data_IF_369770284772
#
_entry.id   IF_369770284772
#
_cell.length_a   1.000
_cell.length_b   1.000
_cell.length_c   1.000
_cell.angle_alpha   90.00
_cell.angle_beta   90.00
_cell.angle_gamma   90.00
#
_symmetry.space_group_name_H-M   'P 1'
#
loop_
_entity.id
_entity.type
_entity.pdbx_description
1 polymer ?
#
# COMPACT_ATOMS: atom_id res chain seq x y z
N UNK A 1 -7.10 -5.85 9.53
CA UNK A 1 -8.06 -4.41 8.97
C UNK A 1 -7.53 -5.02 7.18
N UNK A 2 -8.83 -5.38 6.72
CA UNK A 2 -8.76 -5.33 5.40
C UNK A 2 -9.36 -4.74 4.60
N UNK A 3 -8.66 -4.73 3.00
CA UNK A 3 -9.22 -4.21 2.14
C UNK A 3 -9.90 -4.88 1.10
N UNK A 4 -10.99 -4.46 0.68
CA UNK A 4 -12.12 -4.66 -0.66
C UNK A 4 -10.91 -4.70 -1.65
N UNK A 5 -11.36 -5.78 -2.87
CA UNK A 5 -10.70 -5.81 -4.32
C UNK A 5 -10.39 -4.19 -4.83
N UNK A 6 -11.55 -3.35 -4.99
CA UNK A 6 -11.35 -2.22 -5.25
C UNK A 6 -10.78 -1.17 -4.71
N UNK A 7 -10.85 -1.50 -2.86
CA UNK A 7 -10.01 -0.24 -2.23
C UNK A 7 -8.54 -0.68 -2.51
N UNK A 8 -8.05 -2.05 -2.34
CA UNK A 8 -6.75 -2.29 -2.99
C UNK A 8 -6.39 -2.01 -4.35
N UNK A 9 -6.98 -2.15 -5.31
CA UNK A 9 -6.59 -1.56 -6.65
C UNK A 9 -6.41 0.58 -6.46
N UNK A 10 -7.42 0.74 -5.96
CA UNK A 10 -7.17 2.31 -5.16
C UNK A 10 -5.50 2.51 -4.81
N UNK A 11 -5.20 1.49 -3.79
CA UNK A 11 -4.03 1.49 -3.53
C UNK A 11 -2.61 1.06 -4.21
N UNK A 12 -2.74 0.01 -4.85
CA UNK A 12 -1.77 0.33 -6.23
C UNK A 12 -1.94 1.20 -7.11
N UNK A 13 -2.96 1.84 -7.18
CA UNK A 13 -2.26 3.15 -8.35
C UNK A 13 -1.40 4.05 -7.75
N UNK A 14 -1.92 4.25 -6.32
CA UNK A 14 -1.18 5.44 -5.15
C UNK A 14 0.15 4.41 -4.41
N UNK A 15 0.33 3.52 -4.54
CA UNK A 15 2.11 3.06 -4.62
C UNK A 15 2.75 3.17 -5.44
N UNK A 16 2.24 2.78 -6.60
CA UNK A 16 3.08 3.04 -8.15
C UNK A 16 3.47 4.31 -8.34
N UNK A 17 2.35 5.38 -8.07
CA UNK A 17 2.77 6.69 -8.82
C UNK A 17 3.66 7.32 -7.48
N UNK A 18 4.30 6.92 -6.34
CA UNK A 18 5.45 7.35 -5.65
C UNK A 18 5.02 8.79 -5.13
N UNK A 19 3.85 9.62 -5.54
CA UNK A 19 3.46 10.90 -5.48
C UNK A 19 1.78 10.98 -4.95
N UNK A 20 1.75 12.18 -4.31
CA UNK A 20 0.74 12.52 -3.92
C UNK A 20 -0.44 12.59 -5.20
N UNK A 21 -1.58 11.55 -4.95
CA UNK A 21 -2.57 11.80 -6.14
C UNK A 21 -3.86 12.26 -5.65
N UNK A 22 -4.21 13.50 -7.05
CA UNK A 22 -6.35 13.69 -6.60
C UNK A 22 -7.06 12.45 -6.99
N UNK A 23 -7.96 12.94 -6.98
CA UNK A 23 -9.87 11.99 -7.08
C UNK A 23 -9.50 11.56 -8.22
N UNK A 24 -9.19 13.12 -9.80
CA UNK A 24 -8.95 13.24 -11.03
C UNK A 24 -7.50 12.05 -11.64
N UNK A 25 -6.70 12.06 -10.60
CA UNK A 25 -5.43 11.21 -10.87
C UNK A 25 -5.85 9.56 -10.74
N UNK A 26 -6.69 9.57 -10.21
CA UNK A 26 -6.65 7.83 -9.72
C UNK A 26 -7.57 7.60 -11.28
N UNK A 27 -8.72 8.31 -11.48
CA UNK A 27 -9.99 7.70 -12.19
C UNK A 27 -8.18 8.15 -13.95
N UNK A 28 -7.54 8.65 -14.11
CA UNK A 28 -6.60 8.97 -15.41
C UNK A 28 -5.98 7.56 -15.40
N UNK A 29 -5.47 7.51 -14.17
CA UNK A 29 -4.71 6.03 -13.76
C UNK A 29 -5.02 4.45 -13.73
N UNK A 30 -6.29 4.68 -13.54
CA UNK A 30 -6.62 3.28 -13.15
C UNK A 30 -7.24 2.92 -14.79
N UNK A 31 -6.46 1.74 -14.97
CA UNK A 31 -7.07 1.21 -16.49
C UNK A 31 -7.87 -0.03 -15.75
N UNK A 32 -6.99 -1.09 -15.76
CA UNK A 32 -8.27 -2.56 -15.64
C UNK A 32 -8.89 -2.19 -13.66
N UNK A 33 -9.57 -1.98 -13.85
CA UNK A 33 -10.45 -1.42 -12.39
C UNK A 33 -11.76 -2.11 -12.30
N UNK A 34 -12.19 -2.74 -11.54
CA UNK A 34 -13.61 -3.35 -11.38
C UNK A 34 -14.70 -2.24 -10.59
N UNK A 35 -13.99 -1.08 -10.40
CA UNK A 35 -14.91 0.42 -9.82
C UNK A 35 -15.79 1.19 -10.72
N UNK A 36 -16.78 1.55 -10.57
CA UNK A 36 -17.14 2.58 -11.34
C UNK A 36 -16.23 3.86 -10.92
N UNK A 37 -16.22 4.90 -12.33
CA UNK A 37 -15.83 6.34 -12.02
C UNK A 37 -16.54 7.17 -10.77
N UNK A 38 -18.15 6.61 -10.53
CA UNK A 38 -18.83 7.58 -10.04
C UNK A 38 -18.47 7.29 -8.00
N UNK A 39 -18.20 5.66 -8.27
CA UNK A 39 -17.80 5.58 -6.79
C UNK A 39 -16.27 6.08 -6.48
N UNK A 40 -14.76 6.22 -7.10
CA UNK A 40 -14.07 6.48 -6.52
C UNK A 40 -13.77 7.52 -4.92
N UNK A 41 -14.44 8.31 -5.06
CA UNK A 41 -14.34 9.04 -3.71
C UNK A 41 -15.20 8.52 -2.45
N UNK A 42 -15.93 7.32 -2.79
CA UNK A 42 -16.70 6.88 -1.72
C UNK A 42 -15.00 5.45 -1.31
N UNK A 43 -14.69 5.20 -2.15
CA UNK A 43 -13.37 4.47 -1.76
C UNK A 43 -12.62 4.92 -1.60
N UNK A 44 -12.27 6.17 -1.79
CA UNK A 44 -11.59 6.75 -0.85
C UNK A 44 -11.77 7.39 0.56
N UNK A 45 -12.88 7.79 0.92
CA UNK A 45 -13.89 8.05 2.33
C UNK A 45 -13.16 6.74 3.32
N UNK A 46 -13.83 5.65 2.50
CA UNK A 46 -13.45 4.25 2.89
C UNK A 46 -11.88 4.14 3.66
N UNK A 47 -11.13 4.27 2.40
CA UNK A 47 -9.64 4.62 2.78
C UNK A 47 -8.93 4.95 3.85
N UNK A 48 -9.49 6.28 3.78
CA UNK A 48 -9.48 7.53 5.11
C UNK A 48 -9.75 7.15 6.13
N UNK A 49 -11.32 6.25 6.39
CA UNK A 49 -11.73 5.80 7.69
C UNK A 49 -10.82 5.16 8.16
N UNK A 50 -9.88 3.75 7.02
CA UNK A 50 -9.23 2.39 7.85
C UNK A 50 -8.13 3.06 8.05
N UNK A 51 -8.06 4.43 7.84
CA UNK A 51 -6.37 5.20 7.53
C UNK A 51 -4.84 4.59 7.33
N UNK A 52 -5.63 4.39 5.63
CA UNK A 52 -4.65 3.49 4.78
C UNK A 52 -3.94 4.82 3.85
N UNK A 53 -4.91 5.58 3.67
CA UNK A 53 -4.19 6.86 3.01
C UNK A 53 -4.93 8.16 4.13
N UNK A 54 -3.86 9.45 4.02
CA UNK A 54 -3.88 10.80 4.46
C UNK A 54 -4.52 11.66 3.36
N UNK A 55 -4.67 12.73 4.20
CA UNK A 55 -4.81 14.43 2.56
C UNK A 55 -3.19 14.51 2.82
N UNK A 56 -2.64 15.18 1.88
CA UNK A 56 -1.69 15.61 1.61
C UNK A 56 -1.45 17.01 1.13
N UNK A 57 -2.72 16.89 0.43
CA UNK A 57 -2.89 18.91 0.38
C UNK A 57 -3.78 19.00 -1.05
N UNK A 58 -3.82 20.44 -1.32
CA UNK A 58 -4.70 20.82 -2.46
C UNK A 58 -4.05 20.95 -3.97
N UNK A 59 -4.45 20.18 -4.98
CA UNK A 59 -4.10 20.47 -6.66
C UNK A 59 -5.33 21.67 -7.36
N UNK A 60 -4.86 22.38 -8.08
CA UNK A 60 -6.21 23.01 -9.13
C UNK A 60 -6.46 21.81 -9.90
N UNK A 61 -7.49 22.20 -9.76
CA UNK A 61 -8.37 20.76 -10.89
C UNK A 61 -9.43 21.46 -11.36
N UNK A 62 -8.91 22.21 -12.49
CA UNK A 62 -10.00 23.04 -13.31
C UNK A 62 -10.41 24.34 -12.87
N UNK A 63 -11.14 24.88 -12.28
CA UNK A 63 -11.91 26.10 -11.63
C UNK A 63 -11.94 25.60 -10.01
N UNK A 64 -11.71 24.05 -9.57
CA UNK A 64 -11.62 24.17 -8.39
C UNK A 64 -10.79 23.86 -8.46
N UNK A 65 -10.58 23.37 -6.43
CA UNK A 65 -9.11 22.82 -5.66
C UNK A 65 -9.53 21.68 -5.17
N UNK A 66 -8.96 20.10 -5.50
CA UNK A 66 -8.92 19.01 -5.17
C UNK A 66 -8.19 18.57 -4.46
N UNK A 67 -8.08 17.64 -3.20
CA UNK A 67 -7.63 17.28 -2.69
C UNK A 67 -6.66 15.89 -2.93
N UNK A 68 -5.46 16.27 -2.21
CA UNK A 68 -4.28 14.91 -2.61
C UNK A 68 -4.41 13.89 -1.31
N UNK A 69 -3.91 12.87 -1.45
CA UNK A 69 -3.62 11.92 -0.79
C UNK A 69 -2.49 10.97 -1.00
N UNK A 70 -1.69 11.05 -0.11
CA UNK A 70 -0.65 9.78 -0.02
C UNK A 70 -1.16 8.42 0.80
N UNK A 71 -0.26 7.64 0.81
CA UNK A 71 -0.66 6.22 1.51
C UNK A 71 -0.15 6.41 2.64
N UNK A 72 -0.16 5.82 3.90
CA UNK A 72 0.21 6.30 5.72
C UNK A 72 1.40 5.18 5.57
N UNK A 73 0.91 3.69 4.89
CA UNK A 73 2.53 2.61 4.74
C UNK A 73 2.45 2.10 3.21
N UNK A 74 3.56 1.76 3.12
CA UNK A 74 4.56 1.21 2.05
C UNK A 74 3.35 -0.41 1.41
N UNK A 75 3.28 -0.83 0.35
CA UNK A 75 2.91 -1.71 0.43
C UNK A 75 3.38 -3.05 0.62
N UNK A 76 4.98 -3.26 1.20
CA UNK A 76 5.52 -4.00 2.03
C UNK A 76 4.83 -4.39 3.10
N UNK A 77 4.80 -2.69 4.00
CA UNK A 77 4.07 -2.70 5.27
C UNK A 77 3.08 -3.81 5.27
N UNK A 78 1.82 -3.08 4.51
CA UNK A 78 0.78 -3.30 4.41
C UNK A 78 0.69 -4.51 4.39
N UNK A 79 1.18 -5.66 3.31
CA UNK A 79 1.55 -6.76 3.49
C UNK A 79 1.68 -7.81 4.27
N UNK A 80 2.80 -7.37 5.23
CA UNK A 80 2.98 -8.15 6.11
C UNK A 80 2.03 -7.58 7.82
N UNK A 81 1.42 -6.55 7.65
CA UNK A 81 -0.12 -6.05 8.54
C UNK A 81 -0.84 -7.48 8.57
N UNK A 82 -1.16 -7.05 7.09
CA UNK A 82 -2.30 -7.91 6.74
C UNK A 82 -1.65 -9.32 7.39
N UNK A 83 -0.75 -9.77 6.77
CA UNK A 83 -0.41 -11.39 7.42
C UNK A 83 -0.50 -11.54 8.56
N UNK A 84 -0.27 -10.34 9.30
CA UNK A 84 -0.28 -10.92 10.96
C UNK A 84 -1.26 -10.07 11.93
N UNK A 85 -2.61 -10.00 10.87
CA UNK A 85 -3.56 -9.70 11.67
C UNK A 85 -4.93 -10.47 11.87
N UNK A 86 -4.39 -11.60 11.71
CA UNK A 86 -5.34 -12.70 11.79
C UNK A 86 -5.36 -12.93 13.28
N UNK A 87 -6.67 -13.51 13.99
CA UNK A 87 -6.79 -14.39 14.60
C UNK A 87 -5.38 -14.98 15.74
N UNK A 88 -5.14 -15.80 14.37
CA UNK A 88 -4.25 -16.78 14.71
C UNK A 88 -3.05 -16.37 13.55
N UNK A 89 -2.05 -15.44 13.98
CA UNK A 89 -1.24 -15.38 13.06
C UNK A 89 -0.32 -16.54 13.23
N UNK A 90 0.40 -16.81 11.59
CA UNK A 90 1.76 -17.46 11.04
C UNK A 90 3.06 -17.21 12.28
N UNK A 91 3.83 -18.49 12.56
CA UNK A 91 4.79 -18.14 13.77
C UNK A 91 5.85 -16.90 12.56
N UNK A 92 6.20 -15.99 13.00
CA UNK A 92 7.04 -15.37 12.39
C UNK A 92 8.69 -15.65 11.63
N UNK A 93 9.16 -16.33 12.80
CA UNK A 93 10.19 -17.33 12.34
C UNK A 93 10.18 -17.95 10.94
N UNK A 94 9.15 -19.01 11.10
CA UNK A 94 8.64 -19.54 9.56
C UNK A 94 8.27 -19.05 8.72
N UNK A 95 7.67 -17.84 8.65
CA UNK A 95 7.37 -17.12 7.48
C UNK A 95 8.37 -16.54 7.17
N UNK A 96 9.56 -15.97 7.81
CA UNK A 96 11.00 -15.41 7.66
C UNK A 96 11.43 -16.97 7.22
N UNK A 97 11.88 -18.13 7.40
CA UNK A 97 12.59 -19.15 6.74
C UNK A 97 11.52 -19.29 5.39
N UNK A 98 10.35 -19.95 5.38
CA UNK A 98 9.75 -19.61 3.92
C UNK A 98 9.91 -18.63 3.07
N UNK A 99 10.46 -17.27 3.26
CA UNK A 99 10.73 -16.39 2.37
C UNK A 99 11.88 -16.39 1.83
N UNK A 100 12.93 -16.99 3.00
CA UNK A 100 14.40 -17.01 2.39
C UNK A 100 14.30 -18.25 1.52
N UNK A 101 13.64 -18.77 1.12
CA UNK A 101 13.36 -20.11 0.70
C UNK A 101 13.16 -19.85 -0.98
N UNK A 102 12.21 -18.72 -1.15
CA UNK A 102 12.28 -18.20 -2.64
C UNK A 102 13.08 -17.67 -3.23
N UNK A 103 13.16 -17.38 -4.75
CA UNK A 103 13.84 -17.34 -5.43
C UNK A 103 14.62 -15.85 -5.36
N UNK A 104 13.15 -14.78 -5.19
CA UNK A 104 13.82 -13.70 -4.97
C UNK A 104 14.79 -13.34 -3.50
N UNK A 105 15.04 -14.53 -2.88
CA UNK A 105 16.14 -14.47 -1.69
C UNK A 105 17.41 -14.69 -2.40
N UNK A 106 18.34 -14.13 -3.14
CA UNK A 106 19.13 -14.18 -4.06
C UNK A 106 20.40 -13.93 -2.72
N UNK A 107 21.46 -14.31 -3.36
CA UNK A 107 22.85 -13.77 -2.45
C UNK A 107 23.05 -12.55 -2.33
N UNK A 108 22.50 -11.46 -2.69
CA UNK A 108 23.02 -9.93 -3.13
C UNK A 108 21.80 -9.67 -1.83
N UNK A 109 20.86 -9.96 -2.47
CA UNK A 109 19.28 -10.20 -1.11
C UNK A 109 19.65 -10.66 0.13
N UNK A 110 20.08 -11.98 0.67
CA UNK A 110 21.04 -12.30 1.56
C UNK A 110 21.59 -11.97 2.26
N UNK A 111 22.81 -10.93 1.82
CA UNK A 111 23.70 -9.87 2.02
C UNK A 111 23.21 -8.63 2.49
N UNK A 112 21.98 -8.28 2.28
CA UNK A 112 21.44 -7.06 2.77
C UNK A 112 20.27 -7.14 3.68
N UNK A 113 19.88 -8.74 3.66
CA UNK A 113 19.46 -8.59 4.92
C UNK A 113 20.27 -9.27 6.04
N UNK A 114 20.85 -9.35 6.15
CA UNK A 114 22.26 -9.82 6.91
C UNK A 114 22.70 -8.51 7.71
N UNK A 115 22.52 -7.75 6.92
CA UNK A 115 23.00 -6.77 6.92
C UNK A 115 22.07 -5.35 7.89
N UNK A 116 20.87 -5.36 7.38
CA UNK A 116 19.49 -5.31 8.42
C UNK A 116 19.70 -5.98 10.03
N UNK A 117 19.62 -7.12 9.93
CA UNK A 117 20.01 -8.24 10.97
C UNK A 117 20.75 -7.12 12.12
N UNK A 118 22.36 -7.72 11.74
CA UNK A 118 23.40 -7.09 12.38
C UNK A 118 23.39 -5.63 13.15
N UNK A 119 22.22 -4.70 12.03
CA UNK A 119 21.82 -3.35 12.49
C UNK A 119 20.81 -3.40 13.61
N UNK A 120 19.91 -4.26 13.29
CA UNK A 120 18.88 -4.88 14.69
C UNK A 120 18.99 -4.95 16.06
N UNK A 121 20.29 -6.01 15.72
CA UNK A 121 20.94 -6.69 16.94
C UNK A 121 21.81 -5.63 17.76
N UNK A 122 21.93 -4.64 17.54
CA UNK A 122 22.97 -3.75 17.96
C UNK A 122 22.13 -2.96 19.52
#
# INVERSE_FOLDING_TARGET
MELTKSEREIMDVLWEAGVPLSRSDFLERSEAKTWKDSSVHILLNSLLRKGMIKEAGLVKCSKTFGRTFLPTMSREVYYVTAAFAHRYPPAFLLVMKALLDRPEADKATLQQIQKLLNEKMK
#
